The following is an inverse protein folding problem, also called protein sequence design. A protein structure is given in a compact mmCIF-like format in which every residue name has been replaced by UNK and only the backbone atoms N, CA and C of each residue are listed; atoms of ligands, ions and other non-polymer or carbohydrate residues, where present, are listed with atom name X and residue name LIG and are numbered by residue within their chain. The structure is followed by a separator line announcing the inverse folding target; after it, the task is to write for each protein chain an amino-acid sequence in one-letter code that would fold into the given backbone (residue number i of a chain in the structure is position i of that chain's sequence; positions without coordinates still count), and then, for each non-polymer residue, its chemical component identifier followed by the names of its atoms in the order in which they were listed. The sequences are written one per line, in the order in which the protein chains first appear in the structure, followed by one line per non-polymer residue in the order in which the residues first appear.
data_IF_680827579914
#
_entry.id   IF_680827579914
#
_cell.length_a   1.000
_cell.length_b   1.000
_cell.length_c   1.000
_cell.angle_alpha   90.00
_cell.angle_beta   90.00
_cell.angle_gamma   90.00
#
_symmetry.space_group_name_H-M   'P 1'
#
loop_
_entity.id
_entity.type
_entity.pdbx_description
1 polymer ?
#
# COMPACT_ATOMS: atom_id res chain seq x y z
N UNK A 1 -25.55 13.65 12.16
CA UNK A 1 -26.14 14.55 11.40
C UNK A 1 -25.01 15.75 10.82
N UNK A 2 -24.78 15.33 9.41
CA UNK A 2 -23.70 16.03 8.77
C UNK A 2 -23.90 17.63 8.24
N UNK A 3 -23.38 18.17 9.24
CA UNK A 3 -23.75 19.80 8.76
C UNK A 3 -23.02 19.77 7.17
N UNK A 4 -24.20 20.76 6.79
CA UNK A 4 -23.90 20.74 5.06
C UNK A 4 -22.93 22.15 4.54
N UNK A 5 -21.62 21.55 3.62
CA UNK A 5 -20.72 22.78 3.44
C UNK A 5 -21.79 23.77 2.69
N UNK A 6 -21.64 25.19 3.25
CA UNK A 6 -22.14 26.43 2.57
C UNK A 6 -21.80 26.28 1.12
N UNK A 7 -23.17 26.86 0.56
CA UNK A 7 -22.90 26.42 -1.13
C UNK A 7 -21.79 27.33 -1.92
N UNK A 8 -21.34 28.34 -0.58
CA UNK A 8 -20.02 29.24 -1.30
C UNK A 8 -19.06 28.63 -1.13
N UNK A 9 -18.29 27.37 -0.23
CA UNK A 9 -17.04 26.71 0.07
C UNK A 9 -17.30 25.60 -1.13
N UNK A 10 -19.09 24.98 -1.53
CA UNK A 10 -18.90 23.88 -2.61
C UNK A 10 -18.75 24.67 -3.90
N UNK A 11 -18.68 26.18 -4.09
CA UNK A 11 -18.53 26.43 -5.74
C UNK A 11 -16.99 26.86 -5.84
N UNK A 12 -16.48 27.30 -4.59
CA UNK A 12 -14.91 27.91 -4.94
C UNK A 12 -14.11 26.37 -4.69
N UNK A 13 -14.53 25.11 -3.91
CA UNK A 13 -14.02 24.21 -4.33
C UNK A 13 -14.54 23.26 -5.72
N UNK A 14 -15.15 23.48 -6.05
CA UNK A 14 -15.41 22.87 -7.60
C UNK A 14 -14.95 24.10 -8.55
N UNK A 15 -14.58 25.22 -8.68
CA UNK A 15 -13.28 25.68 -9.58
C UNK A 15 -11.98 25.29 -8.94
N UNK A 16 -11.91 25.15 -7.57
CA UNK A 16 -10.59 24.55 -7.78
C UNK A 16 -10.45 23.06 -8.49
N UNK A 17 -11.50 22.58 -8.35
CA UNK A 17 -11.16 20.92 -8.81
C UNK A 17 -10.84 21.02 -10.29
N UNK A 18 -11.89 22.09 -10.90
CA UNK A 18 -11.71 22.79 -12.37
C UNK A 18 -10.92 22.99 -13.28
N UNK A 19 -9.97 23.57 -12.14
CA UNK A 19 -8.58 24.74 -12.47
C UNK A 19 -8.92 25.88 -12.80
N UNK A 20 -10.42 26.56 -12.86
CA UNK A 20 -11.18 27.62 -13.06
C UNK A 20 -10.79 28.67 -11.75
N UNK A 21 -10.23 28.35 -10.88
CA UNK A 21 -10.02 29.26 -10.00
C UNK A 21 -9.50 30.55 -9.97
N UNK A 22 -9.83 31.50 -9.68
CA UNK A 22 -9.11 33.29 -9.66
C UNK A 22 -8.40 33.10 -8.51
N UNK A 23 -7.14 34.29 -8.32
CA UNK A 23 -6.25 34.66 -7.38
C UNK A 23 -7.54 35.33 -5.84
N UNK A 24 -8.45 35.89 -6.50
CA UNK A 24 -9.90 36.61 -5.53
C UNK A 24 -10.41 35.14 -4.85
N UNK A 25 -10.84 34.05 -5.59
CA UNK A 25 -11.18 33.09 -5.24
C UNK A 25 -10.68 32.27 -3.98
N UNK A 26 -9.03 32.07 -4.27
CA UNK A 26 -7.91 31.77 -3.89
C UNK A 26 -7.52 32.61 -2.24
N UNK A 27 -7.90 33.61 -2.46
CA UNK A 27 -7.75 34.31 -1.06
C UNK A 27 -8.48 34.06 -0.43
N UNK A 28 -10.39 33.94 -0.57
CA UNK A 28 -11.54 34.05 -0.32
C UNK A 28 -11.50 32.41 0.52
N UNK A 29 -10.79 31.10 -0.20
CA UNK A 29 -10.56 30.13 0.10
C UNK A 29 -9.78 29.32 1.16
N UNK A 30 -8.67 29.96 1.37
CA UNK A 30 -7.77 30.45 2.40
C UNK A 30 -7.91 30.94 3.23
N UNK A 31 -8.89 31.77 3.01
CA UNK A 31 -9.41 32.93 4.69
C UNK A 31 -10.66 31.88 5.46
N UNK A 32 -11.69 31.42 4.47
CA UNK A 32 -12.70 30.13 5.31
C UNK A 32 -11.64 29.54 6.04
N UNK A 33 -10.70 28.43 5.50
CA UNK A 33 -10.00 27.44 5.87
C UNK A 33 -9.23 28.14 7.01
N UNK A 34 -8.65 29.36 7.18
CA UNK A 34 -7.78 29.57 8.34
C UNK A 34 -8.84 29.43 9.38
N UNK A 35 -9.80 30.21 9.19
CA UNK A 35 -11.21 30.34 10.66
C UNK A 35 -11.53 29.25 11.10
N UNK A 36 -11.88 28.52 10.12
CA UNK A 36 -12.42 26.71 10.77
C UNK A 36 -11.81 26.06 10.55
N UNK A 37 -11.40 25.38 11.78
CA UNK A 37 -10.95 23.87 11.66
C UNK A 37 -11.77 23.00 11.54
N UNK A 38 -13.04 23.21 11.80
CA UNK A 38 -14.12 21.58 11.40
C UNK A 38 -13.99 21.92 9.89
N UNK A 39 -14.28 23.38 8.79
CA UNK A 39 -14.46 23.65 7.69
C UNK A 39 -13.26 22.84 6.87
N UNK A 40 -12.19 23.14 7.48
CA UNK A 40 -10.67 22.18 7.20
C UNK A 40 -10.75 20.92 6.69
N UNK A 41 -11.35 20.30 8.13
CA UNK A 41 -11.60 18.70 8.06
C UNK A 41 -12.44 18.20 7.01
N UNK A 42 -13.65 19.19 6.96
CA UNK A 42 -14.27 18.86 5.70
C UNK A 42 -14.40 18.85 4.52
N UNK A 43 -13.20 19.92 4.07
CA UNK A 43 -12.71 20.28 2.92
C UNK A 43 -11.79 19.14 2.19
N UNK A 44 -10.90 18.39 3.36
CA UNK A 44 -10.09 17.48 3.18
C UNK A 44 -10.43 16.02 2.93
N UNK A 45 -11.33 16.22 3.54
CA UNK A 45 -12.70 14.57 3.02
C UNK A 45 -13.00 14.46 1.32
N UNK A 46 -13.12 15.89 1.34
CA UNK A 46 -14.00 16.21 0.09
C UNK A 46 -12.56 16.31 -1.11
N UNK A 47 -11.85 16.74 -0.89
CA UNK A 47 -10.76 16.68 -1.80
C UNK A 47 -9.92 14.78 -1.83
N UNK A 48 -10.16 14.54 -1.03
CA UNK A 48 -9.39 13.02 -0.54
C UNK A 48 -10.58 12.18 -1.86
N UNK A 49 -11.66 12.30 -1.38
CA UNK A 49 -13.22 11.84 -2.25
C UNK A 49 -12.72 12.21 -3.92
N UNK A 50 -12.61 13.09 -4.07
CA UNK A 50 -12.30 13.78 -5.88
C UNK A 50 -10.77 13.03 -6.44
N UNK A 51 -9.93 13.10 -5.67
CA UNK A 51 -8.61 13.03 -5.38
C UNK A 51 -8.42 11.26 -6.06
N UNK A 52 -9.31 10.74 -4.94
CA UNK A 52 -9.35 9.19 -5.54
C UNK A 52 -10.14 9.23 -6.90
N UNK A 53 -11.13 9.49 -7.10
CA UNK A 53 -11.79 9.61 -8.49
C UNK A 53 -11.08 10.22 -9.33
N UNK A 54 -10.56 10.93 -9.36
CA UNK A 54 -9.44 11.30 -10.36
C UNK A 54 -8.10 10.54 -10.77
N UNK A 55 -7.43 9.52 -9.80
CA UNK A 55 -6.64 8.51 -10.02
C UNK A 55 -7.74 7.07 -10.23
N UNK A 56 -8.61 7.09 -10.05
CA UNK A 56 -8.97 6.26 -10.55
C UNK A 56 -9.83 6.65 -11.74
N UNK A 57 -10.08 7.39 -12.04
CA UNK A 57 -10.08 7.77 -13.64
C UNK A 57 -8.83 7.57 -14.57
N UNK A 58 -7.96 8.61 -14.10
CA UNK A 58 -6.73 7.84 -14.84
C UNK A 58 -6.08 6.90 -15.25
N UNK A 59 -6.62 5.77 -14.40
CA UNK A 59 -6.53 4.06 -14.57
C UNK A 59 -7.21 3.53 -15.34
N UNK A 60 -8.12 4.24 -15.73
CA UNK A 60 -8.95 2.99 -16.49
C UNK A 60 -9.62 4.09 -18.08
N UNK A 61 -9.33 3.65 -18.51
CA UNK A 61 -9.27 4.79 -19.91
C UNK A 61 -10.51 4.22 -20.55
N UNK A 62 -11.34 3.92 -20.02
CA UNK A 62 -12.95 3.39 -20.69
C UNK A 62 -13.95 3.94 -19.24
N UNK A 63 -13.32 4.72 -18.39
CA UNK A 63 -13.80 5.30 -17.47
C UNK A 63 -14.64 6.75 -18.15
N UNK A 64 -14.01 7.69 -18.45
CA UNK A 64 -14.66 8.99 -19.49
C UNK A 64 -16.11 8.37 -20.48
N UNK A 65 -15.99 7.27 -21.33
CA UNK A 65 -16.76 7.01 -22.01
C UNK A 65 -17.81 6.51 -21.40
N UNK A 66 -18.18 5.04 -20.40
CA UNK A 66 -19.21 4.71 -19.48
C UNK A 66 -19.65 6.26 -19.24
N UNK A 67 -19.08 7.04 -18.33
CA UNK A 67 -19.70 7.98 -17.63
C UNK A 67 -20.00 8.73 -18.18
N UNK A 68 -19.93 9.34 -19.48
CA UNK A 68 -20.31 10.03 -20.29
C UNK A 68 -21.53 8.97 -20.89
N UNK A 69 -21.69 8.27 -21.15
CA UNK A 69 -22.86 7.22 -22.00
C UNK A 69 -24.06 7.26 -20.94
N UNK A 70 -23.40 7.20 -19.15
CA UNK A 70 -24.71 7.18 -18.53
C UNK A 70 -25.27 9.02 -18.53
N UNK A 71 -24.21 9.75 -18.37
CA UNK A 71 -24.97 11.22 -18.17
C UNK A 71 -25.50 11.79 -19.48
N UNK A 72 -25.13 10.83 -20.93
CA UNK A 72 -26.06 11.35 -21.94
C UNK A 72 -27.36 10.65 -22.14
N UNK A 73 -27.40 9.41 -21.16
CA UNK A 73 -28.24 8.86 -21.10
C UNK A 73 -29.92 9.88 -19.80
N UNK A 74 -29.22 10.21 -19.48
CA UNK A 74 -29.94 11.23 -18.30
C UNK A 74 -29.89 12.24 -18.69
N UNK A 75 -29.58 13.15 -19.63
CA UNK A 75 -29.70 14.24 -19.94
C UNK A 75 -30.58 13.96 -21.17
N UNK A 76 -30.72 12.88 -21.76
CA UNK A 76 -31.92 12.54 -23.11
C UNK A 76 -33.55 12.90 -22.44
N UNK A 77 -33.73 13.19 -20.96
CA UNK A 77 -35.39 13.09 -20.74
C UNK A 77 -35.74 14.67 -20.64
N UNK A 78 -35.83 15.16 -21.70
CA UNK A 78 -35.63 16.50 -21.96
C UNK A 78 -37.51 16.91 -22.39
N UNK A 79 -38.27 17.91 -21.30
CA UNK A 79 -39.15 18.49 -21.43
C UNK A 79 -40.62 18.25 -21.83
N UNK A 80 -41.01 17.46 -21.99
CA UNK A 80 -42.87 17.21 -22.49
C UNK A 80 -43.17 16.80 -21.03
N UNK A 81 -42.98 16.31 -19.92
CA UNK A 81 -43.37 15.61 -19.14
C UNK A 81 -44.10 16.61 -17.77
N UNK A 82 -43.89 17.96 -17.63
CA UNK A 82 -44.91 18.71 -16.78
C UNK A 82 -46.19 18.91 -16.98
N UNK A 83 -46.76 19.18 -18.40
CA UNK A 83 -48.21 19.20 -18.73
C UNK A 83 -48.84 18.05 -18.39
N UNK A 84 -48.16 16.77 -18.73
CA UNK A 84 -49.13 15.65 -17.64
C UNK A 84 -49.20 15.74 -16.26
N UNK A 85 -48.62 16.08 -15.64
CA UNK A 85 -48.57 16.15 -14.32
C UNK A 85 -49.88 16.40 -13.37
N UNK A 86 -50.59 17.27 -14.29
CA UNK A 86 -52.12 17.42 -13.89
C UNK A 86 -52.99 16.53 -13.34
N UNK A 87 -52.93 15.21 -14.33
CA UNK A 87 -53.54 13.69 -14.74
C UNK A 87 -53.71 12.51 -13.83
N UNK A 88 -52.43 12.81 -12.93
CA UNK A 88 -52.28 11.62 -12.24
C UNK A 88 -51.36 11.57 -10.72
N UNK A 89 -52.66 12.84 -10.22
CA UNK A 89 -52.74 13.01 -8.92
C UNK A 89 -53.63 11.93 -7.96
N UNK A 90 -54.33 11.56 -8.71
CA UNK A 90 -55.30 10.27 -7.99
C UNK A 90 -54.26 8.74 -7.80
N UNK A 91 -53.53 8.28 -8.77
CA UNK A 91 -53.05 6.75 -9.08
C UNK A 91 -51.75 6.89 -8.21
N UNK A 92 -50.87 7.90 -7.57
CA UNK A 92 -49.72 8.01 -6.91
C UNK A 92 -49.71 7.80 -5.19
N UNK A 93 -50.77 7.66 -4.74
CA UNK A 93 -51.16 7.49 -3.37
C UNK A 93 -50.53 6.03 -2.98
N UNK A 94 -51.01 4.80 -3.79
CA UNK A 94 -50.64 3.30 -3.45
C UNK A 94 -49.08 3.13 -4.11
N UNK A 95 -48.53 3.70 -4.85
CA UNK A 95 -47.24 3.05 -5.23
C UNK A 95 -46.38 3.30 -4.53
N UNK A 96 -46.42 4.90 -4.10
CA UNK A 96 -45.37 5.55 -3.21
C UNK A 96 -44.91 5.28 -2.11
N UNK A 97 -46.46 4.46 -1.81
CA UNK A 97 -45.91 3.43 -0.04
C UNK A 97 -45.20 2.10 -0.37
N UNK A 98 -45.30 1.12 -1.66
CA UNK A 98 -44.63 0.48 -1.85
C UNK A 98 -42.61 0.97 -2.57
N UNK A 99 -43.06 1.87 -2.98
CA UNK A 99 -41.45 2.17 -3.49
C UNK A 99 -40.78 3.10 -2.47
N UNK A 100 -41.57 3.77 -1.16
CA UNK A 100 -40.49 3.70 -0.13
C UNK A 100 -40.05 2.84 0.86
N UNK A 101 -41.08 1.85 1.05
CA UNK A 101 -40.47 0.65 1.56
C UNK A 101 -39.46 -0.25 0.63
N UNK A 102 -39.49 -0.54 -0.51
CA UNK A 102 -38.59 -0.91 -1.33
C UNK A 102 -36.86 0.18 -1.39
N UNK A 103 -37.13 1.29 -1.41
CA UNK A 103 -36.40 2.41 -0.83
C UNK A 103 -35.38 1.73 0.79
N UNK A 104 -36.13 2.12 1.56
CA UNK A 104 -35.94 1.75 3.16
C UNK A 104 -35.08 0.19 3.26
N UNK A 105 -36.03 -0.61 2.40
CA UNK A 105 -34.97 -2.04 2.58
C UNK A 105 -33.81 -1.78 1.89
N UNK A 106 -33.23 -1.47 0.70
CA UNK A 106 -32.08 -0.81 0.08
C UNK A 106 -31.42 -0.20 0.22
N UNK A 107 -31.77 0.96 1.40
CA UNK A 107 -30.99 1.78 2.39
C UNK A 107 -31.02 0.62 3.63
N UNK A 108 -31.32 -0.22 4.24
CA UNK A 108 -31.18 -1.40 5.53
C UNK A 108 -30.30 -2.13 4.75
N UNK A 109 -30.20 -2.73 3.36
CA UNK A 109 -28.98 -3.53 2.81
C UNK A 109 -27.71 -3.18 2.42
N UNK A 110 -27.65 -1.43 2.33
CA UNK A 110 -25.64 -0.81 2.25
C UNK A 110 -25.23 -1.40 3.36
N UNK A 111 -25.71 -1.24 4.68
CA UNK A 111 -24.43 -1.69 5.69
C UNK A 111 -24.45 -3.19 5.65
N UNK A 112 -25.35 -3.95 5.04
CA UNK A 112 -24.86 -5.69 4.60
C UNK A 112 -23.40 -5.54 3.19
N UNK A 113 -23.91 -4.44 2.63
CA UNK A 113 -22.78 -4.34 1.23
C UNK A 113 -22.19 -3.46 1.44
N UNK A 114 -21.67 -3.04 2.36
CA UNK A 114 -20.46 -2.36 2.35
C UNK A 114 -19.12 -3.31 3.39
N UNK A 115 -18.60 -3.54 2.48
CA UNK A 115 -17.59 -4.35 2.85
C UNK A 115 -16.44 -3.32 4.12
N UNK A 116 -16.71 -4.42 4.94
CA UNK A 116 -16.55 -4.02 6.83
C UNK A 116 -14.78 -3.40 6.05
N UNK A 117 -14.73 -2.18 6.38
CA UNK A 117 -13.62 -1.37 6.47
C UNK A 117 -12.63 -2.22 7.32
N UNK A 118 -10.96 -2.44 6.61
CA UNK A 118 -10.21 -3.02 7.67
C UNK A 118 -10.68 -2.63 9.24
N UNK A 119 -10.77 -3.26 10.00
CA UNK A 119 -10.65 -3.09 11.51
C UNK A 119 -9.25 -3.38 12.16
N UNK A 120 -8.73 -2.22 12.09
CA UNK A 120 -7.31 -2.44 12.24
C UNK A 120 -6.50 -0.97 12.69
N UNK A 121 -5.32 -1.00 13.16
CA UNK A 121 -4.49 0.05 13.06
C UNK A 121 -3.66 0.53 12.22
N UNK A 122 -4.12 1.60 11.33
CA UNK A 122 -2.95 1.63 10.08
C UNK A 122 -1.43 1.82 10.67
N UNK A 123 -0.67 0.76 10.04
CA UNK A 123 0.75 0.55 10.53
C UNK A 123 1.58 0.51 9.33
N UNK A 124 1.28 0.59 7.80
CA UNK A 124 2.56 0.46 6.58
C UNK A 124 1.68 1.41 5.67
N UNK A 125 2.27 1.25 4.78
CA UNK A 125 1.89 1.80 2.93
C UNK A 125 2.99 0.88 2.33
N UNK A 126 2.05 0.27 1.30
CA UNK A 126 1.95 -0.58 0.28
C UNK A 126 1.97 -0.12 -1.09
N UNK A 127 3.85 -0.24 -1.40
CA UNK A 127 4.17 0.73 -2.69
C UNK A 127 4.11 -0.67 -4.01
N UNK A 128 3.27 -0.97 -4.57
CA UNK A 128 3.16 -1.29 -6.05
C UNK A 128 4.33 -1.12 -7.02
N UNK A 129 5.54 -1.85 -7.86
CA UNK A 129 6.19 -1.36 -8.59
C UNK A 129 5.73 -2.33 -9.92
N UNK A 130 6.10 -1.38 -11.13
CA UNK A 130 6.37 -2.01 -12.55
C UNK A 130 7.73 -2.68 -12.35
N UNK A 131 8.21 -3.47 -13.84
CA UNK A 131 9.26 -4.04 -14.24
C UNK A 131 10.60 -2.87 -14.11
N UNK A 132 10.33 -1.77 -14.27
CA UNK A 132 10.94 -0.76 -14.47
C UNK A 132 11.15 -0.01 -12.73
N UNK A 133 10.99 -0.62 -12.26
CA UNK A 133 11.13 -0.17 -10.62
C UNK A 133 10.08 1.21 -10.57
N UNK A 134 9.22 1.29 -11.04
CA UNK A 134 8.52 2.77 -10.71
C UNK A 134 7.20 2.11 -9.85
N UNK A 135 6.74 3.30 -9.21
CA UNK A 135 5.47 3.43 -8.37
C UNK A 135 4.57 2.88 -9.17
N UNK A 136 3.73 1.95 -9.38
CA UNK A 136 2.14 2.07 -9.87
C UNK A 136 1.31 2.00 -9.25
N UNK A 137 1.28 2.16 -7.86
CA UNK A 137 0.29 2.38 -6.88
C UNK A 137 0.60 2.30 -5.42
N UNK A 138 0.33 3.16 -5.26
CA UNK A 138 0.07 3.18 -3.19
C UNK A 138 -0.78 2.62 -2.47
N UNK A 139 -1.55 1.75 -1.42
CA UNK A 139 -2.61 1.98 -1.01
C UNK A 139 -2.00 1.73 1.37
N UNK A 140 -2.69 2.33 2.02
CA UNK A 140 -2.03 2.29 3.14
C UNK A 140 -3.02 0.51 3.26
N UNK A 141 -1.87 0.40 4.20
CA UNK A 141 -1.87 -1.06 4.80
C UNK A 141 -2.47 -1.54 6.41
N UNK A 142 -3.06 -2.16 6.79
CA UNK A 142 -3.98 -1.99 8.26
C UNK A 142 -3.10 -3.45 9.24
N UNK A 143 -3.41 -3.20 10.27
CA UNK A 143 -2.71 -4.29 10.84
C UNK A 143 -3.86 -5.73 10.60
N UNK A 144 -3.81 -6.89 10.64
CA UNK A 144 -4.41 -8.10 10.25
C UNK A 144 -4.59 -8.19 8.67
N UNK A 145 -4.13 -7.22 8.25
CA UNK A 145 -4.36 -7.13 6.30
C UNK A 145 -3.61 -8.46 6.07
N UNK A 146 -3.87 -9.14 5.04
CA UNK A 146 -3.24 -10.26 4.42
C UNK A 146 -3.28 -10.07 2.68
N UNK A 147 -2.21 -9.94 2.27
CA UNK A 147 -1.28 -9.55 1.08
C UNK A 147 -1.12 -10.71 0.22
N UNK A 148 -1.65 -10.96 -0.75
CA UNK A 148 -1.05 -11.75 -1.90
C UNK A 148 -0.74 -11.37 -2.97
N UNK A 149 0.28 -11.47 -3.93
CA UNK A 149 0.70 -11.21 -4.76
C UNK A 149 1.20 -12.60 -5.57
N UNK A 150 0.48 -12.34 -6.58
CA UNK A 150 0.77 -13.82 -7.65
C UNK A 150 2.25 -13.42 -8.66
N UNK A 151 2.24 -12.21 -8.91
CA UNK A 151 3.82 -12.13 -9.53
C UNK A 151 4.35 -10.28 -9.31
N UNK A 152 5.02 -10.18 -9.52
CA UNK A 152 5.99 -9.23 -9.42
C UNK A 152 6.38 -8.07 -8.27
N UNK A 153 6.83 -7.11 -7.74
CA UNK A 153 7.54 -6.75 -6.75
C UNK A 153 6.34 -5.91 -6.28
N UNK A 154 7.09 -5.79 -4.72
CA UNK A 154 5.75 -4.27 -3.88
C UNK A 154 6.86 -4.44 -2.64
N UNK A 155 6.80 -3.01 -2.01
CA UNK A 155 7.58 -2.69 -1.38
C UNK A 155 6.34 -2.41 -0.21
N UNK A 156 6.98 -2.62 1.57
CA UNK A 156 6.16 -2.18 2.42
C UNK A 156 6.83 -1.08 3.21
N UNK A 157 6.50 0.18 3.73
CA UNK A 157 6.99 0.78 4.78
C UNK A 157 6.19 1.08 5.65
N UNK A 158 6.67 0.60 6.59
CA UNK A 158 5.84 -0.09 8.09
C UNK A 158 6.55 1.60 9.00
N UNK A 159 5.66 1.85 9.87
CA UNK A 159 5.52 3.53 10.62
C UNK A 159 6.38 3.39 11.45
N UNK A 160 7.35 2.40 12.06
CA UNK A 160 8.25 1.78 12.56
C UNK A 160 9.66 2.27 11.70
N UNK A 161 9.75 2.82 10.82
CA UNK A 161 10.72 2.77 9.85
C UNK A 161 11.25 1.46 8.78
N UNK A 162 10.82 0.65 9.23
CA UNK A 162 10.92 -1.05 8.67
C UNK A 162 10.61 -1.15 7.32
N UNK A 163 11.66 -1.17 5.95
CA UNK A 163 10.85 -1.22 4.87
C UNK A 163 11.67 -2.32 4.39
N UNK A 164 9.97 -3.40 3.84
CA UNK A 164 10.25 -4.43 3.52
C UNK A 164 9.90 -5.11 1.85
N UNK A 165 10.91 -5.37 1.07
CA UNK A 165 10.55 -5.55 -0.14
C UNK A 165 10.10 -6.97 -0.31
N UNK A 166 9.22 -7.19 -1.13
CA UNK A 166 8.61 -8.69 -1.35
C UNK A 166 8.64 -9.32 -2.88
N UNK A 167 8.66 -9.96 -3.32
CA UNK A 167 8.54 -11.12 -4.67
C UNK A 167 7.31 -11.90 -4.50
N UNK A 168 6.55 -11.39 -5.97
CA UNK A 168 5.65 -12.56 -5.87
C UNK A 168 5.96 -13.58 -6.83
N UNK A 169 5.47 -15.17 -6.56
CA UNK A 169 4.34 -15.69 -5.89
C UNK A 169 4.66 -15.48 -4.80
N UNK A 170 3.61 -14.37 -3.81
CA UNK A 170 3.84 -14.44 -2.66
C UNK A 170 2.44 -14.31 -1.54
N UNK A 171 2.73 -14.58 -0.16
CA UNK A 171 1.83 -14.33 0.70
C UNK A 171 2.24 -14.08 1.80
N UNK A 172 1.73 -12.89 2.55
CA UNK A 172 2.12 -12.31 3.55
C UNK A 172 1.32 -11.81 4.48
N UNK A 173 1.41 -11.89 5.81
CA UNK A 173 0.13 -11.24 6.42
C UNK A 173 0.67 -10.34 7.50
N UNK A 174 0.14 -9.07 7.66
CA UNK A 174 0.48 -7.90 8.63
C UNK A 174 0.04 -7.95 9.87
N UNK A 175 0.77 -8.40 10.88
CA UNK A 175 -0.12 -8.78 12.31
C UNK A 175 0.29 -7.22 12.86
N UNK A 176 1.36 -6.49 13.28
CA UNK A 176 1.20 -4.96 13.84
C UNK A 176 2.40 -4.58 12.85
N UNK A 177 2.24 -3.06 13.81
CA UNK A 177 3.78 -2.20 13.05
C UNK A 177 5.21 -2.56 12.92
N UNK A 178 5.30 -3.97 13.83
CA UNK A 178 6.24 -4.15 14.20
C UNK A 178 6.42 -5.41 13.59
N UNK A 179 5.69 -6.20 13.46
CA UNK A 179 5.29 -7.14 12.85
C UNK A 179 4.31 -8.43 11.71
N UNK A 180 5.05 -9.17 11.62
CA UNK A 180 4.38 -9.91 10.18
C UNK A 180 4.52 -11.33 9.91
N UNK A 181 3.94 -11.37 9.48
CA UNK A 181 4.48 -13.50 8.68
C UNK A 181 3.83 -13.47 7.31
N UNK A 182 4.96 -14.18 6.77
CA UNK A 182 5.70 -14.74 5.30
C UNK A 182 5.68 -15.95 5.51
N UNK A 183 4.05 -15.97 4.89
CA UNK A 183 3.56 -17.61 4.52
C UNK A 183 4.32 -18.02 3.17
N UNK A 184 4.90 -17.21 2.35
CA UNK A 184 5.58 -18.06 1.03
C UNK A 184 6.19 -16.92 0.59
N UNK A 185 7.07 -16.59 0.22
CA UNK A 185 7.53 -15.82 -1.34
C UNK A 185 9.09 -15.98 -0.94
N UNK A 186 9.44 -14.78 -1.21
CA UNK A 186 10.67 -13.96 -1.13
C UNK A 186 10.63 -12.83 -0.37
N UNK A 187 11.44 -12.28 0.77
CA UNK A 187 11.52 -10.87 1.12
C UNK A 187 13.09 -10.53 1.38
N UNK A 188 13.42 -8.89 1.46
CA UNK A 188 14.77 -8.76 2.14
C UNK A 188 14.09 -7.57 2.41
N UNK A 189 14.48 -7.64 4.18
CA UNK A 189 14.14 -6.58 4.63
C UNK A 189 15.00 -6.01 5.61
N UNK A 190 15.05 -3.74 5.18
CA UNK A 190 16.46 -3.12 6.19
C UNK A 190 15.51 -2.77 7.41
N UNK A 191 15.90 -2.50 8.71
CA UNK A 191 15.36 -2.57 9.15
C UNK A 191 16.85 -1.12 9.89
N UNK A 192 16.01 0.17 9.92
CA UNK A 192 16.85 1.53 10.96
C UNK A 192 16.68 0.56 12.42
N UNK A 193 17.66 1.49 13.53
CA UNK A 193 17.44 1.92 14.79
C UNK A 193 16.31 1.74 15.01
N UNK A 194 15.42 2.78 14.69
CA UNK A 194 13.80 2.93 14.99
C UNK A 194 12.72 1.79 14.73
N UNK A 195 13.22 1.21 13.85
CA UNK A 195 12.56 -0.08 13.62
C UNK A 195 13.33 -1.40 14.52
N UNK A 196 14.43 -1.51 15.20
CA UNK A 196 14.70 -2.59 16.18
C UNK A 196 13.90 -3.52 16.75
N UNK A 197 14.39 -4.67 16.71
CA UNK A 197 13.25 -5.62 16.98
C UNK A 197 11.93 -6.26 16.11
N UNK A 198 11.76 -5.39 14.92
CA UNK A 198 11.27 -6.03 13.69
C UNK A 198 11.53 -7.57 13.69
N UNK A 199 9.53 -8.16 13.68
CA UNK A 199 9.84 -9.84 13.52
C UNK A 199 9.02 -10.14 12.31
N UNK A 200 9.90 -11.34 12.05
CA UNK A 200 9.23 -11.59 11.19
C UNK A 200 8.87 -13.23 10.89
N UNK A 201 8.00 -13.67 11.36
CA UNK A 201 7.29 -15.51 11.52
C UNK A 201 7.08 -16.08 10.18
N UNK A 202 7.44 -16.95 10.32
CA UNK A 202 7.30 -18.06 8.70
C UNK A 202 6.27 -19.36 9.26
N UNK A 203 6.09 -20.32 9.05
CA UNK A 203 5.68 -21.64 9.32
C UNK A 203 6.74 -22.44 10.08
N UNK A 204 8.02 -22.05 9.80
CA UNK A 204 8.79 -23.41 10.43
C UNK A 204 9.46 -22.39 11.80
N UNK A 205 9.35 -21.21 12.16
CA UNK A 205 10.62 -20.21 12.52
C UNK A 205 10.35 -18.90 12.83
N UNK A 206 10.89 -17.83 13.50
CA UNK A 206 10.65 -16.47 13.80
C UNK A 206 12.14 -15.81 13.44
N UNK A 207 12.23 -15.28 12.57
CA UNK A 207 13.55 -13.87 12.91
C UNK A 207 13.32 -12.45 13.48
N UNK A 208 13.77 -12.25 14.40
CA UNK A 208 14.10 -11.10 14.89
C UNK A 208 14.79 -9.94 14.59
N UNK A 209 14.53 -8.75 14.25
CA UNK A 209 15.95 -8.06 13.82
C UNK A 209 16.67 -7.46 14.82
N UNK A 210 17.96 -7.35 15.28
CA UNK A 210 18.77 -6.59 16.18
C UNK A 210 19.20 -5.02 15.10
N UNK A 211 18.62 -4.35 14.41
CA UNK A 211 19.02 -3.33 13.69
C UNK A 211 20.17 -3.50 12.55
N UNK A 212 19.04 -4.24 11.29
CA UNK A 212 19.97 -4.63 10.18
C UNK A 212 19.14 -5.29 9.12
N UNK A 213 19.96 -5.47 8.07
CA UNK A 213 19.32 -5.81 6.59
C UNK A 213 19.50 -7.92 6.42
N UNK A 214 18.01 -8.29 6.42
CA UNK A 214 18.20 -9.85 6.18
C UNK A 214 17.20 -10.07 5.00
N UNK A 215 17.61 -11.44 4.89
CA UNK A 215 16.50 -12.25 3.11
C UNK A 215 16.03 -13.49 4.21
N UNK A 216 15.00 -13.14 3.91
CA UNK A 216 14.06 -14.68 4.00
C UNK A 216 13.06 -14.85 2.80
N UNK A 217 13.54 -16.53 2.53
CA UNK A 217 12.79 -16.78 1.34
C UNK A 217 11.85 -18.20 2.17
N UNK A 218 10.54 -18.13 1.84
CA UNK A 218 9.80 -19.17 2.45
C UNK A 218 9.13 -19.84 1.46
N UNK A 219 9.07 -21.01 1.62
CA UNK A 219 8.25 -22.07 0.06
C UNK A 219 6.74 -22.75 0.97
N UNK A 220 5.64 -22.62 0.19
CA UNK A 220 4.88 -23.27 0.57
C UNK A 220 4.36 -24.56 1.73
N UNK A 221 5.63 -25.35 1.59
CA UNK A 221 5.68 -26.60 1.98
C UNK A 221 5.89 -26.38 3.56
N UNK A 222 6.21 -25.08 4.08
CA UNK A 222 6.91 -24.71 5.33
C UNK A 222 8.08 -24.64 5.43
N UNK A 223 8.93 -24.82 4.74
CA UNK A 223 10.53 -24.75 4.56
C UNK A 223 10.46 -23.15 4.39
N UNK A 224 12.10 -22.69 5.56
CA UNK A 224 12.02 -21.31 5.51
C UNK A 224 13.85 -21.11 5.57
N UNK A 225 14.44 -20.32 4.65
CA UNK A 225 15.86 -20.04 4.65
C UNK A 225 16.39 -18.20 5.24
N UNK A 226 16.90 -18.24 6.04
CA UNK A 226 16.69 -16.65 6.52
C UNK A 226 18.51 -16.52 6.34
N UNK A 227 18.63 -15.25 6.11
CA UNK A 227 20.01 -15.11 5.37
C UNK A 227 20.29 -13.24 6.59
N UNK A 228 21.83 -13.65 6.83
CA UNK A 228 21.80 -12.17 6.78
C UNK A 228 23.06 -11.36 6.13
N UNK A 229 22.27 -9.89 5.31
CA UNK A 229 22.99 -9.01 4.50
C UNK A 229 23.89 -8.19 5.33
N UNK A 230 23.64 -7.75 6.62
CA UNK A 230 24.27 -7.04 7.49
C UNK A 230 24.01 -6.63 8.74
N UNK A 231 24.96 -6.54 9.52
CA UNK A 231 24.54 -6.64 11.18
C UNK A 231 23.99 -7.99 11.96
N UNK A 232 23.41 -8.00 12.58
CA UNK A 232 22.69 -9.37 13.35
C UNK A 232 21.17 -9.54 13.42
N UNK A 233 20.95 -10.51 13.74
CA UNK A 233 19.62 -11.20 13.35
C UNK A 233 19.65 -12.49 14.62
N UNK A 234 18.62 -12.59 15.40
CA UNK A 234 18.02 -13.87 15.84
C UNK A 234 17.06 -14.50 15.64
N UNK A 235 17.29 -16.17 15.27
CA UNK A 235 16.40 -16.80 14.59
C UNK A 235 16.08 -17.77 15.76
N UNK A 236 14.34 -18.11 16.04
CA UNK A 236 14.22 -19.11 16.85
C UNK A 236 13.20 -19.73 16.59
N UNK A 237 13.52 -21.25 16.80
CA UNK A 237 12.43 -22.11 16.31
C UNK A 237 12.33 -22.78 17.88
N UNK A 238 10.61 -22.87 18.65
CA UNK A 238 10.54 -23.38 19.94
C UNK A 238 11.51 -22.76 21.03
N UNK A 239 12.71 -23.46 21.45
CA UNK A 239 13.73 -23.37 22.73
C UNK A 239 15.16 -23.47 21.89
N UNK A 240 15.02 -23.54 20.52
CA UNK A 240 16.55 -23.62 19.73
C UNK A 240 16.41 -21.89 19.20
N UNK A 241 17.58 -21.31 19.66
CA UNK A 241 17.92 -19.63 19.44
C UNK A 241 19.35 -20.04 18.38
N UNK A 242 19.27 -19.11 17.83
CA UNK A 242 20.50 -18.93 17.22
C UNK A 242 20.41 -17.70 16.68
N UNK A 243 21.39 -16.90 17.20
CA UNK A 243 22.09 -15.59 16.41
C UNK A 243 22.90 -15.90 15.39
N UNK A 244 22.74 -14.83 14.45
CA UNK A 244 23.50 -14.91 12.89
C UNK A 244 23.84 -13.42 13.51
N UNK A 245 24.86 -13.50 12.79
CA UNK A 245 25.98 -12.09 11.94
C UNK A 245 25.93 -12.42 10.67
N UNK A 246 26.31 -11.10 10.34
CA UNK A 246 27.01 -11.09 8.67
C UNK A 246 27.53 -12.12 7.84
N UNK A 247 26.92 -12.62 6.50
CA UNK A 247 27.37 -13.27 6.16
C UNK A 247 26.62 -15.07 6.49
N UNK A 248 25.92 -14.79 7.62
CA UNK A 248 25.18 -16.24 7.99
C UNK A 248 24.10 -16.37 7.78
N UNK A 249 23.74 -17.80 7.18
CA UNK A 249 22.28 -18.62 6.51
C UNK A 249 21.87 -19.69 7.80
N UNK A 250 20.61 -19.61 7.48
CA UNK A 250 20.44 -21.08 8.51
C UNK A 250 19.07 -21.16 7.44
N UNK A 251 18.76 -23.00 7.39
CA UNK A 251 17.11 -23.35 6.82
C UNK A 251 16.66 -23.75 8.15
N UNK A 252 15.20 -24.25 8.06
CA UNK A 252 14.39 -24.30 8.80
C UNK A 252 13.37 -25.00 8.61
N UNK A 253 12.77 -26.01 8.48
CA UNK A 253 11.75 -26.88 7.84
C UNK A 253 10.47 -26.96 8.93
N UNK A 254 9.10 -27.66 9.22
CA UNK A 254 8.53 -27.54 9.99
C UNK A 254 9.02 -28.42 11.20
N UNK A 255 9.56 -29.93 10.80
CA UNK A 255 10.16 -31.11 11.48
C UNK A 255 11.44 -30.97 11.96
N UNK A 256 11.88 -30.03 10.95
CA UNK A 256 13.72 -29.44 11.45
C UNK A 256 13.97 -28.99 12.26
N UNK A 257 15.25 -29.35 12.76
CA UNK A 257 16.10 -28.08 13.72
C UNK A 257 16.53 -27.01 13.04
N UNK A 258 16.94 -26.09 13.19
CA UNK A 258 18.02 -24.93 12.67
C UNK A 258 19.45 -25.46 12.46
N UNK A 259 19.40 -25.73 10.76
CA UNK A 259 20.53 -25.82 10.58
C UNK A 259 21.35 -25.15 9.62
N UNK A 260 22.88 -24.50 9.65
CA UNK A 260 23.38 -23.84 8.55
C UNK A 260 23.25 -24.28 7.41
N UNK A 261 23.48 -23.29 6.52
CA UNK A 261 23.16 -23.07 5.17
C UNK A 261 24.38 -22.70 4.46
N UNK A 262 24.70 -22.48 3.34
CA UNK A 262 25.73 -21.71 2.51
C UNK A 262 24.62 -20.37 2.41
N UNK A 263 25.44 -19.36 2.38
CA UNK A 263 24.89 -17.84 2.07
C UNK A 263 25.24 -17.66 0.57
N UNK A 264 24.15 -17.87 0.01
CA UNK A 264 23.71 -17.21 -1.42
C UNK A 264 22.78 -16.16 -1.44
N UNK A 265 22.69 -15.21 -1.19
CA UNK A 265 22.36 -13.98 -1.18
C UNK A 265 21.97 -13.63 -3.06
N UNK A 266 22.12 -14.41 -3.80
CA UNK A 266 21.36 -14.03 -5.26
C UNK A 266 19.99 -13.96 -5.65
N UNK A 267 19.41 -14.69 -4.47
CA UNK A 267 18.08 -15.33 -4.24
C UNK A 267 17.37 -14.01 -4.07
N UNK A 268 17.91 -13.35 -3.51
CA UNK A 268 17.12 -11.83 -2.93
C UNK A 268 17.70 -10.58 -4.23
N UNK A 269 18.08 -10.61 -5.29
CA UNK A 269 18.59 -9.84 -6.32
C UNK A 269 17.43 -8.90 -6.48
N UNK A 270 16.14 -9.14 -7.01
CA UNK A 270 14.64 -8.52 -7.21
C UNK A 270 14.17 -7.98 -6.09
N UNK A 271 14.81 -8.17 -4.63
CA UNK A 271 13.98 -7.26 -4.12
C UNK A 271 15.14 -6.37 -3.44
N UNK A 272 16.69 -6.45 -3.20
CA UNK A 272 17.84 -5.74 -2.68
C UNK A 272 17.44 -4.49 -3.01
N UNK A 273 17.49 -4.24 -4.36
CA UNK A 273 17.98 -2.48 -4.67
C UNK A 273 16.57 -1.90 -4.41
N UNK A 274 15.56 -2.47 -3.49
CA UNK A 274 14.84 -1.71 -3.94
C UNK A 274 14.37 -1.73 -2.35
N UNK A 275 14.75 -2.55 -1.52
CA UNK A 275 14.87 -2.69 0.27
C UNK A 275 16.05 -1.52 0.66
N UNK A 276 16.88 -1.37 -0.14
CA UNK A 276 17.72 -0.23 -0.18
C UNK A 276 17.69 1.14 -0.89
N UNK A 277 16.06 1.11 -1.07
CA UNK A 277 15.61 2.70 -1.31
C UNK A 277 16.13 2.83 -3.03
N UNK A 278 17.22 2.07 -3.54
CA UNK A 278 17.33 2.43 -5.24
C UNK A 278 15.68 2.08 -6.14
N UNK A 279 15.16 3.17 -6.62
CA UNK A 279 13.73 3.44 -7.27
C UNK A 279 13.88 3.27 -8.20
N UNK A 280 14.95 3.34 -9.39
CA UNK A 280 15.53 3.07 -10.20
C UNK A 280 16.89 3.52 -10.50
N UNK A 281 17.19 2.83 -11.59
CA UNK A 281 18.82 3.07 -12.45
C UNK A 281 18.73 3.16 -14.15
N UNK A 282 19.70 4.03 -14.86
CA UNK A 282 18.51 3.89 -16.28
C UNK A 282 20.36 4.00 -16.64
N UNK A 283 20.03 3.45 -17.88
CA UNK A 283 21.33 2.95 -18.98
C UNK A 283 22.64 2.44 -17.93
N UNK A 284 23.76 3.10 -18.43
CA UNK A 284 24.83 2.42 -17.60
C UNK A 284 24.65 2.05 -16.45
N UNK A 285 24.19 2.78 -15.46
CA UNK A 285 24.19 2.53 -13.75
C UNK A 285 23.41 1.50 -13.36
N UNK A 286 23.71 0.79 -12.72
CA UNK A 286 22.89 -0.35 -12.18
C UNK A 286 23.20 -0.57 -10.49
N UNK A 287 22.29 -1.08 -10.17
CA UNK A 287 22.25 -1.10 -8.24
C UNK A 287 23.35 -2.44 -8.10
N UNK A 288 24.31 -2.80 -7.27
CA UNK A 288 25.28 -3.80 -6.86
C UNK A 288 24.15 -4.65 -6.71
N UNK A 289 24.64 -5.64 -6.79
CA UNK A 289 23.63 -7.17 -6.50
C UNK A 289 23.85 -7.78 -4.74
N UNK A 290 22.74 -7.93 -4.06
CA UNK A 290 23.31 -8.43 -2.82
C UNK A 290 24.33 -8.94 -2.37
N UNK A 291 24.96 -8.76 -1.32
CA UNK A 291 26.20 -9.14 -0.86
C UNK A 291 26.37 -8.33 0.22
N UNK A 292 27.31 -9.33 1.26
CA UNK A 292 27.73 -8.61 2.60
C UNK A 292 28.92 -7.51 2.10
N UNK A 293 28.03 -6.32 3.02
CA UNK A 293 28.96 -4.74 2.55
C UNK A 293 30.57 -4.86 2.46
N UNK A 294 31.32 -5.65 3.10
CA UNK A 294 32.47 -5.87 2.91
C UNK A 294 32.98 -6.22 1.49
N UNK A 295 32.25 -7.12 1.16
CA UNK A 295 32.36 -7.59 -0.93
C UNK A 295 32.07 -6.37 -1.71
N UNK A 296 30.58 -5.91 -1.53
CA UNK A 296 30.16 -5.17 -1.79
C UNK A 296 31.12 -3.83 -2.37
N UNK A 297 31.88 -3.24 -1.24
CA UNK A 297 32.94 -2.26 -2.06
C UNK A 297 33.99 -3.04 -2.83
N UNK A 298 34.48 -3.88 -2.65
CA UNK A 298 35.29 -4.45 -3.79
C UNK A 298 34.32 -5.23 -5.13
N UNK A 299 32.76 -4.72 -5.43
CA UNK A 299 31.94 -4.98 -6.55
C UNK A 299 32.81 -4.13 -8.02
N UNK A 300 33.33 -4.77 -8.88
CA UNK A 300 33.53 -3.97 -10.35
C UNK A 300 32.55 -4.68 -11.36
N UNK A 301 32.27 -3.98 -12.39
CA UNK A 301 31.64 -3.99 -13.31
C UNK A 301 32.74 -2.85 -14.65
N UNK A 302 32.89 -3.82 -15.63
CA UNK A 302 33.49 -2.95 -17.11
C UNK A 302 32.69 -2.95 -17.97
N UNK A 303 30.91 -2.84 -17.45
CA UNK A 303 30.26 -2.74 -18.68
C UNK A 303 29.07 -1.89 -17.83
N UNK A 304 28.95 -1.26 -16.65
CA UNK A 304 28.03 -0.48 -15.91
C UNK A 304 28.55 -0.02 -15.13
N UNK A 305 28.28 1.25 -14.60
CA UNK A 305 28.39 2.21 -13.12
C UNK A 305 27.32 1.75 -12.10
N UNK A 306 28.34 1.16 -11.06
CA UNK A 306 27.25 0.39 -10.00
C UNK A 306 27.25 1.47 -8.82
N UNK A 307 26.07 1.44 -8.33
CA UNK A 307 25.34 2.01 -7.27
C UNK A 307 25.38 0.78 -6.04
N UNK A 308 26.21 1.29 -5.10
CA UNK A 308 26.40 0.11 -3.87
C UNK A 308 25.85 1.62 -2.80
N UNK A 309 24.81 1.06 -2.28
CA UNK A 309 23.64 1.18 -1.38
C UNK A 309 25.08 1.75 -0.18
N UNK A 310 24.90 3.09 0.69
CA UNK A 310 25.94 3.46 1.27
C UNK A 310 25.79 2.53 2.77
N UNK A 311 26.69 2.30 3.33
CA UNK A 311 26.15 1.77 5.00
C UNK A 311 26.25 3.03 5.17
N UNK A 312 24.27 2.87 5.93
CA UNK A 312 23.92 3.77 6.65
C UNK A 312 23.80 3.10 8.02
N UNK A 313 24.65 3.47 8.53
CA UNK A 313 25.18 3.38 10.00
C UNK A 313 26.33 3.21 10.20
N UNK A 314 27.57 4.63 10.40
CA UNK A 314 28.58 4.47 10.71
C UNK A 314 28.40 5.12 12.09
N UNK A 315 28.77 4.76 12.84
CA UNK A 315 28.67 5.35 14.86
C UNK A 315 29.68 6.26 14.32
#
# INVERSE_FOLDING_TARGET
MAEKLPNETIDLIEQLIEGSLDESGQERLMEMVREDAGLRKRIAEQLEISSALDLQARGDAGFAERTAAHVIRIAEEGEFAFANKVKHTIFRRRVVKALAAAAVLALAAIPFLAKRAPQGERVALLLRMNHDNTVISSKPVHAGSVIEEPNGLYRLDFQNGAIVAVEGPSKVKILSGTEMELISGRLNAWCPDTAYGFKVRTASAELTDLGTSFGIHATPDGKSEFMVLDGLVEVQKGSDIRRLEQGDAVTSGLHQTLQSMTFDPSVFKNTWAFANGILSTRGAVTAVGPDIAEKLVNAESNEHVLVIPERRSVP
#
